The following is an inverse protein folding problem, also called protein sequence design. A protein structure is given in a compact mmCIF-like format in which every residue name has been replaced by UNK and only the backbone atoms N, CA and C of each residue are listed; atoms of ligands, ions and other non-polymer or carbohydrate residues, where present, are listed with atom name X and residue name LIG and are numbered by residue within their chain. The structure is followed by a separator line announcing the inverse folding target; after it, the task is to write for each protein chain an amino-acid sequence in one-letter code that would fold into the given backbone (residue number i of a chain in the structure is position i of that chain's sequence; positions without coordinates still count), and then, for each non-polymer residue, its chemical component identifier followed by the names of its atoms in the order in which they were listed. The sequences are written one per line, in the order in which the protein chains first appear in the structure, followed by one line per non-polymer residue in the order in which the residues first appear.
data_IF_978442431938
#
_entry.id   IF_978442431938
#
_cell.length_a   1.000
_cell.length_b   1.000
_cell.length_c   1.000
_cell.angle_alpha   90.00
_cell.angle_beta   90.00
_cell.angle_gamma   90.00
#
_symmetry.space_group_name_H-M   'P 1'
#
loop_
_entity.id
_entity.type
_entity.pdbx_description
1 polymer ?
#
# COMPACT_ATOMS: atom_id res chain seq x y z
N UNK A 1 -16.60 36.79 35.87
CA UNK A 1 -17.20 36.32 34.76
C UNK A 1 -16.70 35.83 33.92
N UNK A 2 -15.84 35.51 33.48
CA UNK A 2 -14.58 35.50 32.31
C UNK A 2 -14.81 34.31 31.67
N UNK A 3 -15.35 34.31 29.99
CA UNK A 3 -15.57 33.37 29.43
C UNK A 3 -14.52 33.45 27.81
N UNK A 4 -13.88 32.28 28.02
CA UNK A 4 -13.06 31.52 27.33
C UNK A 4 -13.03 30.47 26.61
N UNK A 5 -13.97 30.49 25.20
CA UNK A 5 -14.25 29.48 24.37
C UNK A 5 -13.11 29.12 23.80
N UNK A 6 -12.72 27.89 24.26
CA UNK A 6 -11.33 27.16 23.43
C UNK A 6 -12.19 26.88 22.09
N UNK A 7 -12.04 27.53 20.93
CA UNK A 7 -12.24 26.79 20.17
C UNK A 7 -10.92 26.27 19.36
N UNK A 8 -10.56 24.83 19.71
CA UNK A 8 -9.58 24.35 19.55
C UNK A 8 -9.39 23.78 18.06
N UNK A 9 -8.75 25.10 16.98
CA UNK A 9 -8.47 24.54 15.40
C UNK A 9 -8.41 23.19 15.48
N UNK A 10 -8.87 22.23 14.32
CA UNK A 10 -8.70 21.41 13.76
C UNK A 10 -7.01 21.87 13.42
N UNK A 11 -6.15 20.56 14.09
CA UNK A 11 -4.76 20.41 14.04
C UNK A 11 -4.54 20.63 12.13
N UNK A 12 -3.81 21.66 11.82
CA UNK A 12 -4.10 21.65 10.12
C UNK A 12 -3.27 20.32 9.85
N UNK A 13 -3.29 18.94 9.46
CA UNK A 13 -3.47 18.21 8.75
C UNK A 13 -2.08 18.57 7.87
N UNK A 14 -0.71 18.34 8.46
CA UNK A 14 0.54 18.69 7.71
C UNK A 14 0.65 17.95 6.45
N UNK A 15 0.23 18.00 5.43
CA UNK A 15 0.41 17.08 3.86
C UNK A 15 1.92 16.94 4.48
N UNK A 16 2.30 15.80 4.97
CA UNK A 16 3.46 15.24 4.54
C UNK A 16 4.16 15.46 3.26
N UNK A 17 5.37 15.29 2.89
CA UNK A 17 6.09 16.26 1.74
C UNK A 17 5.69 15.07 0.86
N UNK A 18 5.20 16.05 0.09
CA UNK A 18 5.10 14.84 -1.37
C UNK A 18 5.97 13.34 -1.40
N UNK A 19 4.90 12.22 -1.11
CA UNK A 19 5.56 10.86 -1.08
C UNK A 19 4.80 10.63 -2.59
N UNK A 20 6.39 10.61 -3.71
CA UNK A 20 6.17 9.72 -4.50
C UNK A 20 4.92 8.77 -5.01
N UNK A 21 4.04 9.12 -6.03
CA UNK A 21 2.63 8.34 -6.29
C UNK A 21 3.12 7.07 -5.91
N UNK A 22 2.61 6.18 -5.58
CA UNK A 22 2.69 4.66 -5.38
C UNK A 22 1.93 4.29 -6.45
N UNK A 23 2.43 3.60 -7.55
CA UNK A 23 2.42 3.52 -8.61
C UNK A 23 2.49 1.60 -8.68
N UNK A 24 2.41 0.33 -7.63
CA UNK A 24 2.03 -0.69 -7.38
C UNK A 24 1.90 -0.83 -5.86
N UNK A 25 0.89 -1.32 -6.02
CA UNK A 25 0.23 -2.65 -4.76
C UNK A 25 0.45 -3.79 -5.25
N UNK A 26 1.08 -4.66 -3.98
CA UNK A 26 1.08 -5.80 -4.50
C UNK A 26 0.57 -6.41 -2.92
N UNK A 27 -0.20 -7.12 -3.46
CA UNK A 27 -1.20 -8.53 -2.29
C UNK A 27 -0.57 -9.55 -2.20
N UNK A 28 -0.11 -9.98 -1.03
CA UNK A 28 0.60 -11.56 -0.64
C UNK A 28 0.01 -12.14 0.31
N UNK A 29 -0.62 -13.01 0.35
CA UNK A 29 -1.63 -14.07 0.93
C UNK A 29 -0.34 -15.11 1.89
N UNK A 30 -0.21 -15.00 3.36
CA UNK A 30 1.01 -15.06 3.91
C UNK A 30 0.41 -16.31 4.82
N UNK A 31 -0.39 -17.21 4.01
CA UNK A 31 -1.00 -18.23 4.96
C UNK A 31 -2.37 -18.46 5.82
N UNK A 32 -2.90 -17.24 6.18
CA UNK A 32 -3.95 -16.65 7.06
C UNK A 32 -4.04 -15.16 7.12
N UNK A 33 -2.75 -14.40 6.88
CA UNK A 33 -2.79 -12.90 6.87
C UNK A 33 -2.14 -12.53 5.28
N UNK A 34 -3.30 -11.98 5.10
CA UNK A 34 -3.06 -11.22 3.74
C UNK A 34 -2.49 -9.75 3.71
N UNK A 35 -1.24 -9.53 3.53
CA UNK A 35 -0.72 -8.18 3.17
C UNK A 35 -0.78 -7.43 2.09
N UNK A 36 -0.87 -6.11 2.28
CA UNK A 36 -0.49 -5.01 0.90
C UNK A 36 0.25 -4.06 0.79
N UNK A 37 1.01 -4.48 0.20
CA UNK A 37 2.22 -3.86 0.04
C UNK A 37 2.76 -2.41 -1.02
N UNK A 38 2.21 -1.41 -0.30
CA UNK A 38 2.58 -0.28 -1.21
C UNK A 38 3.88 -0.04 -1.99
N UNK A 39 4.09 -0.13 -3.30
CA UNK A 39 5.53 0.90 -3.70
C UNK A 39 5.10 1.95 -4.66
N UNK A 40 6.06 2.62 -5.11
CA UNK A 40 6.58 3.53 -5.88
C UNK A 40 6.73 2.97 -7.13
N UNK A 41 7.25 3.80 -8.02
CA UNK A 41 7.79 3.47 -9.50
C UNK A 41 9.15 2.52 -9.04
N UNK A 42 10.09 3.24 -8.70
CA UNK A 42 11.20 2.36 -8.39
C UNK A 42 11.43 1.56 -7.36
N UNK A 43 9.49 0.57 -7.22
CA UNK A 43 9.73 -0.73 -6.31
C UNK A 43 10.22 -0.29 -5.03
N UNK A 44 10.64 0.71 -4.41
CA UNK A 44 10.81 0.76 -3.07
C UNK A 44 9.56 0.95 -2.01
N UNK A 45 10.21 -0.12 -1.14
CA UNK A 45 8.47 0.30 -0.30
C UNK A 45 8.48 1.20 0.40
N UNK A 46 6.92 2.18 0.09
CA UNK A 46 6.66 3.23 0.73
C UNK A 46 5.17 3.00 1.74
N UNK A 47 4.74 2.25 1.62
CA UNK A 47 3.65 1.83 3.26
C UNK A 47 3.46 0.04 2.77
N UNK A 48 2.71 -0.24 3.90
CA UNK A 48 2.08 -1.66 3.82
C UNK A 48 0.42 -1.44 4.84
N UNK A 49 -0.61 -2.58 4.29
CA UNK A 49 -1.94 -1.94 4.53
C UNK A 49 -2.20 -3.67 4.73
N UNK A 50 -3.47 -3.65 5.39
CA UNK A 50 -4.08 -4.99 6.15
C UNK A 50 -4.85 -5.30 4.17
N UNK A 51 -4.45 -6.39 3.31
CA UNK A 51 -5.06 -6.47 2.58
C UNK A 51 -6.64 -6.73 1.96
N UNK A 52 -7.59 -6.96 3.76
CA UNK A 52 -8.69 -6.72 3.54
C UNK A 52 -9.53 -5.29 4.27
N UNK A 53 -8.48 -4.48 4.28
CA UNK A 53 -8.85 -2.81 4.11
C UNK A 53 -9.39 -2.32 3.10
N UNK A 54 -10.60 -1.60 3.54
CA UNK A 54 -11.73 -0.60 3.03
C UNK A 54 -10.38 0.20 1.57
N UNK A 55 -9.86 0.86 2.28
CA UNK A 55 -8.09 1.59 1.45
C UNK A 55 -7.74 0.66 0.46
N UNK A 56 -7.31 -0.47 0.66
CA UNK A 56 -6.74 -1.46 -0.50
C UNK A 56 -8.08 -2.07 -1.43
N UNK A 57 -9.42 -2.20 -0.96
CA UNK A 57 -10.53 -2.38 -2.31
C UNK A 57 -10.86 -1.13 -2.74
N UNK A 58 -10.94 -0.04 -2.32
CA UNK A 58 -10.80 1.02 -3.30
C UNK A 58 -9.12 1.40 -4.29
N UNK A 59 -8.46 1.24 -3.94
CA UNK A 59 -7.09 1.46 -4.69
C UNK A 59 -7.20 0.27 -5.80
N UNK A 60 -7.56 -1.15 -5.79
CA UNK A 60 -7.59 -2.19 -6.29
C UNK A 60 -9.17 -1.84 -7.65
N UNK A 61 -9.55 -1.16 -7.07
CA UNK A 61 -11.49 -0.87 -7.36
C UNK A 61 -10.86 -0.77 -9.55
N UNK A 62 -11.40 -1.89 -9.75
CA UNK A 62 -11.85 -2.03 -11.45
C UNK A 62 -10.50 -1.43 -12.34
N UNK A 63 -9.17 -2.34 -11.52
CA UNK A 63 -8.07 -2.66 -11.43
C UNK A 63 -7.63 -4.10 -11.86
N UNK A 64 -6.99 -4.57 -13.25
CA UNK A 64 -6.65 -6.10 -13.15
C UNK A 64 -5.17 -6.34 -12.59
N UNK A 65 -5.44 -7.29 -11.53
CA UNK A 65 -4.17 -7.31 -11.03
C UNK A 65 -3.25 -8.60 -12.18
N UNK A 66 -2.19 -8.27 -12.48
CA UNK A 66 -0.73 -9.80 -12.72
C UNK A 66 -0.62 -10.40 -11.72
N UNK A 67 -0.73 -11.42 -11.86
CA UNK A 67 -0.72 -12.87 -11.08
C UNK A 67 1.18 -13.26 -10.75
N UNK A 68 1.72 -12.96 -9.70
CA UNK A 68 2.89 -13.59 -9.34
C UNK A 68 3.84 -12.15 -9.55
N UNK A 69 4.55 -12.44 -8.35
CA UNK A 69 5.87 -11.39 -8.35
C UNK A 69 7.02 -12.05 -8.39
N UNK A 70 6.64 -12.89 -8.99
CA UNK A 70 8.41 -13.54 -9.79
C UNK A 70 9.45 -13.01 -10.05
N UNK A 71 9.50 -12.11 -11.36
CA UNK A 71 10.26 -11.23 -11.48
C UNK A 71 11.32 -10.63 -10.53
N UNK A 72 12.65 -10.27 -11.60
CA UNK A 72 13.73 -10.25 -10.23
C UNK A 72 13.56 -8.48 -9.83
N UNK A 73 12.46 -7.67 -10.49
CA UNK A 73 12.72 -6.69 -9.58
C UNK A 73 11.90 -6.59 -8.86
N UNK A 74 10.81 -7.48 -8.10
CA UNK A 74 10.07 -7.99 -7.09
C UNK A 74 11.41 -8.40 -6.08
N UNK A 75 12.57 -8.72 -6.28
CA UNK A 75 13.02 -9.84 -5.54
C UNK A 75 13.74 -9.40 -4.38
N UNK A 76 13.96 -8.13 -4.08
CA UNK A 76 14.20 -6.92 -3.44
C UNK A 76 13.44 -6.45 -2.29
N UNK A 77 12.23 -6.26 -2.95
CA UNK A 77 10.85 -5.83 -2.83
C UNK A 77 10.21 -6.87 -1.27
N UNK A 78 10.39 -7.40 -2.31
CA UNK A 78 9.40 -9.09 -1.63
C UNK A 78 10.54 -10.07 -0.80
N UNK A 79 11.50 -9.90 -0.15
CA UNK A 79 12.83 -10.29 0.39
C UNK A 79 12.33 -10.45 1.88
N UNK A 80 12.34 -12.06 2.05
CA UNK A 80 11.94 -12.73 3.35
C UNK A 80 10.03 -13.57 2.33
N UNK A 81 9.46 -13.55 1.32
CA UNK A 81 8.43 -13.91 1.08
C UNK A 81 9.45 -15.18 -0.16
N UNK A 82 8.14 -16.65 0.29
CA UNK A 82 8.62 -17.89 -0.37
C UNK A 82 8.03 -17.08 -1.37
N UNK A 83 9.05 -18.12 -2.77
CA UNK A 83 8.37 -18.22 -4.06
C UNK A 83 6.57 -18.46 -4.41
N UNK A 84 6.41 -19.28 -3.69
CA UNK A 84 4.50 -19.63 -2.97
C UNK A 84 4.03 -18.82 -3.15
N UNK A 85 4.37 -17.93 -2.26
CA UNK A 85 3.86 -17.12 -1.12
C UNK A 85 3.63 -15.48 -2.49
N UNK A 86 5.27 -15.30 -3.38
CA UNK A 86 5.37 -14.71 -4.47
C UNK A 86 4.43 -14.60 -5.50
N UNK A 87 4.47 -16.33 -6.41
CA UNK A 87 3.71 -16.97 -6.99
C UNK A 87 2.15 -16.38 -7.34
N UNK A 88 1.67 -16.42 -5.96
CA UNK A 88 0.19 -15.95 -5.45
C UNK A 88 0.15 -15.01 -5.92
N UNK A 89 1.21 -13.99 -4.90
CA UNK A 89 1.00 -12.32 -4.94
C UNK A 89 0.15 -12.05 -6.17
N UNK A 90 -0.59 -11.02 -6.17
CA UNK A 90 -1.52 -10.38 -6.77
C UNK A 90 -0.72 -8.76 -7.25
N UNK A 91 -0.20 -8.36 -8.67
CA UNK A 91 0.62 -7.24 -8.67
C UNK A 91 -0.54 -5.99 -8.93
N UNK A 92 -0.74 -5.21 -8.52
CA UNK A 92 -1.85 -4.33 -9.18
C UNK A 92 -0.81 -2.67 -9.48
N UNK A 93 -1.19 -2.49 -10.84
CA UNK A 93 -0.61 -0.81 -10.96
C UNK A 93 -1.40 -0.35 -10.95
N UNK A 94 -0.94 0.46 -10.02
CA UNK A 94 -1.91 1.93 -9.49
C UNK A 94 -1.69 3.23 -11.04
N UNK A 95 -2.91 4.10 -11.95
CA UNK A 95 -2.69 4.86 -12.07
C UNK A 95 -3.35 5.75 -11.09
N UNK A 96 -2.20 6.06 -10.34
CA UNK A 96 -2.77 7.74 -9.50
C UNK A 96 -1.77 8.87 -10.20
#
# INVERSE_FOLDING_TARGET
MDGGYGIESPAAHKPSPHRAPARYLVLIDAGGSAVARLFIASRALVGEFDAGSEEVAVMTKGLTPALGALGAEWDKALDGHSAAERGAAEVYTLDV
#
